data_IF_346550865868
#
_entry.id   IF_346550865868
#
_cell.length_a   1.000
_cell.length_b   1.000
_cell.length_c   1.000
_cell.angle_alpha   90.00
_cell.angle_beta   90.00
_cell.angle_gamma   90.00
#
_symmetry.space_group_name_H-M   'P 1'
#
loop_
_entity.id
_entity.type
_entity.pdbx_description
1 polymer ?
#
# COMPACT_ATOMS: atom_id res chain seq x y z
N UNK A 1 5.85 3.77 1.20
CA UNK A 1 6.80 4.70 2.22
C UNK A 1 7.52 3.56 2.80
N UNK A 2 7.43 2.57 3.56
CA UNK A 2 8.10 1.67 4.27
C UNK A 2 8.87 1.03 3.60
N UNK A 3 8.49 0.17 2.17
CA UNK A 3 9.46 -0.20 1.63
C UNK A 3 10.36 -0.13 1.43
N UNK A 4 10.25 1.11 0.52
CA UNK A 4 11.45 1.85 -0.37
C UNK A 4 12.18 2.06 1.25
N UNK A 5 12.15 2.43 2.32
CA UNK A 5 12.97 3.47 3.31
C UNK A 5 13.46 2.14 4.15
N UNK A 6 13.02 0.55 4.13
CA UNK A 6 13.26 -0.54 4.54
C UNK A 6 14.77 -1.58 3.37
N UNK A 7 14.25 -1.08 2.21
CA UNK A 7 15.05 -1.16 0.87
C UNK A 7 16.49 -0.65 1.39
N UNK A 8 16.20 1.09 1.27
CA UNK A 8 17.43 1.78 1.45
C UNK A 8 18.32 1.26 3.17
N UNK A 9 17.43 0.89 4.02
CA UNK A 9 17.67 1.11 5.14
C UNK A 9 19.02 -0.31 5.20
N UNK A 10 18.58 -1.60 4.70
CA UNK A 10 19.30 -2.33 4.23
C UNK A 10 20.53 -3.01 3.10
N UNK A 11 19.87 -1.87 2.47
CA UNK A 11 21.23 -1.29 0.95
C UNK A 11 22.74 -0.94 1.23
N UNK A 12 22.15 0.17 2.47
CA UNK A 12 23.49 0.80 3.28
C UNK A 12 24.21 0.01 4.21
N UNK A 13 23.79 -1.03 4.38
CA UNK A 13 24.20 -2.49 4.88
C UNK A 13 25.03 -3.44 4.18
N UNK A 14 24.65 -3.51 3.03
CA UNK A 14 24.59 -4.98 2.19
C UNK A 14 24.27 -5.92 2.20
N UNK A 15 22.09 -5.60 2.67
CA UNK A 15 21.60 -6.79 3.41
C UNK A 15 20.38 -6.86 2.38
N UNK A 16 20.46 -5.94 1.32
CA UNK A 16 18.79 -6.69 0.69
C UNK A 16 18.81 -7.64 -0.05
N UNK A 17 19.88 -8.49 -0.23
CA UNK A 17 19.21 -9.86 -0.84
C UNK A 17 18.48 -11.13 0.72
N UNK A 18 18.64 -10.33 1.80
CA UNK A 18 17.91 -10.90 2.86
C UNK A 18 16.48 -10.88 2.82
N UNK A 19 15.90 -10.03 2.77
CA UNK A 19 14.65 -9.70 2.05
C UNK A 19 13.72 -9.88 0.77
N UNK A 20 14.92 -11.02 -0.28
CA UNK A 20 14.41 -11.12 -1.30
C UNK A 20 13.76 -12.85 -1.63
N UNK A 21 12.82 -12.45 -2.00
CA UNK A 21 12.44 -13.80 -2.42
C UNK A 21 13.65 -15.10 -3.01
N UNK A 22 13.47 -16.32 -2.28
CA UNK A 22 14.48 -17.44 -1.91
C UNK A 22 14.60 -18.25 -3.52
N UNK A 23 15.92 -18.21 -4.02
CA UNK A 23 15.93 -18.75 -4.84
C UNK A 23 17.03 -20.60 -5.15
N UNK A 24 16.40 -21.60 -5.88
CA UNK A 24 16.73 -22.69 -4.98
C UNK A 24 18.20 -22.89 -5.10
N UNK A 25 19.16 -21.61 -5.91
CA UNK A 25 20.53 -21.96 -6.06
C UNK A 25 21.15 -21.20 -4.51
N UNK A 26 20.55 -20.59 -4.19
CA UNK A 26 20.80 -19.84 -2.58
C UNK A 26 20.74 -20.89 -1.84
N UNK A 27 20.41 -21.75 -1.73
CA UNK A 27 20.35 -22.73 -0.34
C UNK A 27 21.75 -23.29 0.28
N UNK A 28 22.33 -23.63 -0.51
CA UNK A 28 23.54 -23.91 0.25
C UNK A 28 24.73 -22.52 0.72
N UNK A 29 24.33 -21.37 0.36
CA UNK A 29 24.75 -20.11 0.66
C UNK A 29 24.26 -20.18 2.12
N UNK A 30 23.14 -20.19 2.28
CA UNK A 30 22.35 -19.86 3.52
C UNK A 30 22.60 -20.37 4.93
N UNK A 31 23.27 -22.25 4.14
CA UNK A 31 23.49 -22.67 5.38
C UNK A 31 24.75 -21.94 6.40
N UNK A 32 25.41 -21.24 5.61
CA UNK A 32 26.92 -20.54 6.08
C UNK A 32 26.34 -19.96 7.53
N UNK A 33 27.38 -20.11 8.44
CA UNK A 33 27.09 -19.58 9.63
C UNK A 33 26.90 -17.65 9.51
N UNK A 34 28.10 -17.38 8.21
CA UNK A 34 28.41 -15.96 8.19
C UNK A 34 26.33 -15.42 7.33
N UNK A 35 25.92 -16.38 6.70
CA UNK A 35 24.56 -15.61 6.36
C UNK A 35 24.14 -15.65 6.93
N UNK A 36 23.68 -16.44 8.31
CA UNK A 36 22.87 -16.83 9.83
C UNK A 36 22.94 -15.17 10.37
N UNK A 37 24.23 -15.06 10.55
CA UNK A 37 24.74 -13.78 11.16
C UNK A 37 24.46 -12.55 10.47
N UNK A 38 24.18 -12.52 8.94
CA UNK A 38 23.85 -11.29 8.33
C UNK A 38 22.29 -11.50 7.87
N UNK A 39 21.75 -12.11 7.83
CA UNK A 39 20.44 -12.92 8.32
C UNK A 39 19.60 -12.12 9.56
N UNK A 40 20.23 -12.41 10.75
CA UNK A 40 19.66 -11.93 12.33
C UNK A 40 19.93 -9.94 11.77
N UNK A 41 21.28 -9.67 11.45
CA UNK A 41 21.21 -8.30 11.23
C UNK A 41 20.46 -7.79 10.70
N UNK A 42 20.19 -8.26 9.36
CA UNK A 42 19.21 -8.09 8.42
C UNK A 42 17.42 -7.55 9.29
N UNK A 43 17.53 -8.59 9.74
CA UNK A 43 16.00 -8.61 10.64
C UNK A 43 16.09 -7.59 11.38
N UNK A 44 17.23 -7.31 12.76
CA UNK A 44 17.14 -6.11 13.40
C UNK A 44 17.35 -5.06 12.74
N UNK A 45 17.61 -4.43 11.30
CA UNK A 45 17.57 -3.27 10.59
C UNK A 45 16.06 -3.27 10.26
N UNK A 46 15.53 -3.91 10.23
CA UNK A 46 13.95 -4.24 9.92
C UNK A 46 12.92 -3.88 10.54
N UNK A 47 13.88 -4.81 11.89
CA UNK A 47 12.60 -4.52 13.41
C UNK A 47 12.87 -2.96 13.77
N UNK A 48 14.14 -2.79 13.55
CA UNK A 48 14.43 -1.45 14.42
C UNK A 48 13.93 0.08 13.43
N UNK A 49 13.63 0.20 12.64
CA UNK A 49 12.69 1.01 11.17
C UNK A 49 11.18 1.19 11.72
N UNK A 50 11.02 -0.18 12.48
CA UNK A 50 9.60 0.03 12.95
C UNK A 50 9.79 0.65 13.93
N UNK A 51 7.79 1.37 13.72
CA UNK A 51 7.34 1.82 15.67
C UNK A 51 6.93 0.60 16.60
N UNK A 52 6.78 1.00 17.52
CA UNK A 52 6.56 -0.48 18.44
C UNK A 52 5.34 -0.95 18.57
N UNK A 53 4.35 -0.54 17.38
CA UNK A 53 3.28 -1.56 17.19
C UNK A 53 3.37 -2.74 16.59
N UNK A 54 4.38 -2.15 15.08
CA UNK A 54 4.95 -3.11 13.78
C UNK A 54 6.11 -3.88 14.76
N UNK A 55 6.77 -3.60 15.11
CA UNK A 55 7.59 -4.79 16.03
C UNK A 55 7.01 -5.72 16.51
N UNK A 56 6.23 -5.44 17.20
CA UNK A 56 5.53 -6.71 17.94
C UNK A 56 4.69 -7.51 16.93
N UNK A 57 4.46 -7.23 15.89
CA UNK A 57 3.58 -7.74 14.55
C UNK A 57 4.98 -8.96 14.11
N UNK A 58 6.00 -8.64 14.01
CA UNK A 58 7.39 -8.96 13.37
C UNK A 58 8.08 -10.29 14.39
N UNK A 59 7.57 -9.84 15.68
CA UNK A 59 8.62 -10.41 17.40
C UNK A 59 8.78 -11.61 16.60
N UNK A 60 8.05 -12.75 16.55
CA UNK A 60 8.42 -14.08 16.15
C UNK A 60 8.76 -14.52 14.82
N UNK A 61 9.08 -13.33 14.00
CA UNK A 61 9.35 -13.63 12.87
C UNK A 61 11.11 -14.11 12.69
N UNK A 62 11.76 -15.64 11.98
CA UNK A 62 12.67 -16.18 12.39
C UNK A 62 13.63 -15.77 11.45
N UNK A 63 12.82 -14.86 10.64
CA UNK A 63 14.22 -14.43 9.37
C UNK A 63 13.31 -12.77 8.88
N UNK A 64 14.37 -11.85 7.82
CA UNK A 64 14.61 -11.14 7.52
C UNK A 64 13.06 -10.67 6.63
N UNK A 65 13.59 -11.95 5.66
CA UNK A 65 12.02 -11.85 4.77
C UNK A 65 10.85 -12.66 5.20
N UNK A 66 10.37 -13.24 6.52
CA UNK A 66 9.16 -13.73 7.00
C UNK A 66 9.14 -12.33 7.63
N UNK A 67 10.03 -11.09 8.32
CA UNK A 67 9.15 -9.96 8.88
C UNK A 67 8.96 -8.98 7.96
N UNK A 68 9.41 -9.06 6.91
CA UNK A 68 9.05 -8.69 5.16
C UNK A 68 7.85 -9.03 4.79
N UNK A 69 7.70 -10.35 4.71
CA UNK A 69 6.04 -10.90 4.44
C UNK A 69 5.06 -10.59 5.17
N UNK A 70 5.30 -10.62 6.72
CA UNK A 70 4.20 -10.00 7.44
C UNK A 70 3.58 -9.02 7.70
N UNK A 71 4.77 -7.57 7.07
CA UNK A 71 4.22 -6.17 7.23
C UNK A 71 3.78 -6.23 5.68
N UNK A 72 4.59 -6.73 4.85
CA UNK A 72 3.73 -6.89 3.58
C UNK A 72 2.27 -6.78 3.10
N UNK A 73 1.82 -8.49 3.41
CA UNK A 73 0.65 -8.88 4.20
C UNK A 73 -0.32 -8.24 4.51
N UNK A 74 0.10 -7.74 6.02
CA UNK A 74 -0.40 -6.39 6.50
C UNK A 74 -0.93 -5.33 6.33
N UNK A 75 0.15 -4.75 5.21
CA UNK A 75 -0.10 -2.94 4.80
C UNK A 75 -1.18 -3.83 3.52
N UNK A 76 -0.76 -4.91 2.75
CA UNK A 76 -1.74 -5.18 1.43
C UNK A 76 -3.17 -5.57 2.22
N UNK A 77 -3.87 -6.03 3.28
CA UNK A 77 -4.71 -6.33 3.61
C UNK A 77 -5.61 -4.91 4.09
N UNK A 78 -4.57 -4.11 4.46
CA UNK A 78 -5.13 -2.86 4.93
C UNK A 78 -5.44 -1.90 3.79
N UNK A 79 -5.05 -1.93 2.84
CA UNK A 79 -5.20 -0.71 2.00
C UNK A 79 -6.32 -1.49 0.84
N UNK A 80 -6.50 -2.62 0.90
CA UNK A 80 -7.65 -3.22 0.37
C UNK A 80 -8.53 -3.06 1.51
N UNK A 81 -8.65 -3.24 2.63
CA UNK A 81 -9.98 -2.53 3.92
C UNK A 81 -10.50 -1.38 3.67
N UNK A 82 -9.14 -0.32 3.06
CA UNK A 82 -9.27 1.21 3.09
C UNK A 82 -10.08 1.44 1.84
N UNK A 83 -9.90 0.97 0.67
CA UNK A 83 -10.23 1.21 -0.78
C UNK A 83 -11.76 0.43 -0.62
N UNK A 84 -12.08 -0.33 -0.49
CA UNK A 84 -13.61 -0.85 0.14
C UNK A 84 -14.24 0.11 0.86
N UNK A 85 -13.61 0.81 1.96
CA UNK A 85 -14.19 1.88 2.58
C UNK A 85 -14.36 3.02 1.84
N UNK A 86 -13.70 3.73 0.85
CA UNK A 86 -13.49 4.90 -0.35
C UNK A 86 -15.12 3.88 -0.62
N UNK A 87 -15.06 3.44 -1.10
CA UNK A 87 -15.97 2.64 -2.66
C UNK A 87 -17.72 2.58 -1.58
N UNK A 88 -17.35 2.19 -0.38
CA UNK A 88 -18.65 2.20 0.51
C UNK A 88 -18.60 3.89 1.07
N UNK A 89 -17.95 5.00 0.89
CA UNK A 89 -18.00 5.95 1.67
C UNK A 89 -19.44 6.82 1.49
N UNK A 90 -20.14 6.64 2.16
CA UNK A 90 -21.62 7.81 2.34
C UNK A 90 -21.76 8.63 3.23
N UNK A 91 -22.17 9.87 2.84
CA UNK A 91 -22.68 10.53 4.16
C UNK A 91 -24.34 9.98 4.26
N UNK A 92 -24.65 10.09 5.49
CA UNK A 92 -26.14 9.82 5.40
C UNK A 92 -27.13 11.00 5.28
N UNK A 93 -28.24 10.78 5.13
CA UNK A 93 -28.69 12.21 5.23
C UNK A 93 -29.23 12.97 6.15
N UNK A 94 -29.01 13.64 6.52
CA UNK A 94 -28.86 14.91 8.35
C UNK A 94 -27.34 14.74 9.03
N UNK A 95 -26.60 13.40 8.23
CA UNK A 95 -25.40 13.38 8.83
C UNK A 95 -24.44 14.77 9.01
N UNK A 96 -23.58 14.37 9.97
CA UNK A 96 -22.63 15.48 10.38
C UNK A 96 -21.45 15.20 9.28
N UNK A 97 -21.35 16.65 8.25
CA UNK A 97 -19.97 17.07 7.24
C UNK A 97 -18.75 16.55 8.04
N UNK A 98 -18.57 17.46 8.84
CA UNK A 98 -17.34 17.73 9.73
C UNK A 98 -17.07 16.25 9.90
N UNK A 99 -17.54 15.42 10.67
CA UNK A 99 -16.98 13.94 10.89
C UNK A 99 -16.61 12.97 9.86
N UNK A 100 -17.51 13.26 8.30
CA UNK A 100 -17.66 13.01 7.45
C UNK A 100 -16.23 13.04 6.94
N UNK A 101 -15.67 14.19 6.82
CA UNK A 101 -14.18 14.67 6.11
C UNK A 101 -13.56 13.90 6.97
N UNK A 102 -13.61 14.34 8.71
CA UNK A 102 -12.37 13.85 9.38
C UNK A 102 -11.96 12.24 9.07
N UNK A 103 -13.30 11.48 9.23
CA UNK A 103 -13.04 10.16 8.30
C UNK A 103 -12.31 9.63 6.97
N UNK A 104 -12.70 10.72 6.51
CA UNK A 104 -12.19 10.60 4.83
C UNK A 104 -10.69 10.77 5.01
N UNK A 105 -10.20 11.91 5.64
CA UNK A 105 -8.77 12.03 5.72
C UNK A 105 -8.06 10.91 6.62
N UNK A 106 -8.88 10.31 7.42
CA UNK A 106 -8.29 9.21 8.27
C UNK A 106 -7.88 7.72 7.01
N UNK A 107 -9.06 7.85 6.20
CA UNK A 107 -8.67 6.42 5.58
C UNK A 107 -7.80 6.82 4.32
N UNK A 108 -7.53 8.28 4.12
CA UNK A 108 -6.17 9.06 3.13
C UNK A 108 -5.13 8.95 3.78
N UNK A 109 -5.37 8.73 4.71
CA UNK A 109 -3.68 8.99 5.78
C UNK A 109 -3.54 7.53 6.36
N UNK A 110 -4.21 6.84 6.22
CA UNK A 110 -3.51 4.87 6.13
C UNK A 110 -3.04 4.15 4.87
N UNK A 111 -4.14 4.89 3.71
CA UNK A 111 -3.34 4.73 2.40
C UNK A 111 -1.97 4.82 2.25
N UNK A 112 -1.90 6.33 2.60
CA UNK A 112 -0.47 6.90 2.50
C UNK A 112 0.59 6.80 3.07
N UNK A 113 0.18 5.67 4.39
CA UNK A 113 1.31 5.02 5.52
C UNK A 113 1.38 4.04 4.69
N UNK A 114 0.73 3.43 3.63
CA UNK A 114 0.95 1.86 2.76
C UNK A 114 1.68 2.26 1.53
N UNK A 115 2.18 3.80 1.18
CA UNK A 115 2.30 4.30 -0.06
C UNK A 115 1.63 4.51 -1.29
N UNK A 116 -0.27 4.19 -0.72
CA UNK A 116 -1.08 4.26 -1.42
C UNK A 116 -1.27 5.98 -1.39
N UNK A 117 -1.18 6.90 -2.35
CA UNK A 117 -1.00 7.91 -2.15
C UNK A 117 -2.11 8.62 -3.30
N UNK A 118 -2.96 9.51 -2.96
CA UNK A 118 -4.20 9.94 -3.89
C UNK A 118 -3.83 11.33 -4.31
N UNK A 119 -4.02 11.48 -5.45
CA UNK A 119 -4.05 12.96 -5.89
C UNK A 119 -5.13 13.99 -4.98
N UNK A 120 -4.66 15.22 -4.73
CA UNK A 120 -5.92 16.01 -4.25
C UNK A 120 -7.19 15.97 -5.33
N UNK A 121 -6.80 15.84 -6.69
CA UNK A 121 -8.25 15.59 -7.51
C UNK A 121 -9.26 14.48 -7.39
N UNK A 122 -8.13 14.10 -7.09
CA UNK A 122 -8.98 12.03 -6.94
C UNK A 122 -9.73 12.35 -5.32
N UNK A 123 -9.30 13.18 -4.51
CA UNK A 123 -9.52 12.92 -2.73
C UNK A 123 -10.74 13.84 -3.31
N UNK A 124 -10.56 15.24 -3.80
CA UNK A 124 -12.15 16.08 -4.27
C UNK A 124 -13.43 15.47 -4.83
N UNK A 125 -12.59 14.17 -5.90
CA UNK A 125 -13.99 13.90 -6.60
C UNK A 125 -14.68 13.02 -6.16
N UNK A 126 -13.99 11.85 -5.07
CA UNK A 126 -14.59 10.98 -4.37
C UNK A 126 -15.50 11.61 -2.99
N UNK A 127 -14.62 12.49 -2.19
CA UNK A 127 -15.18 13.46 -0.87
C UNK A 127 -16.81 13.97 -1.90
N UNK A 128 -16.79 14.38 -2.53
CA UNK A 128 -18.03 15.41 -3.21
C UNK A 128 -18.92 14.03 -3.67
N UNK A 129 -18.28 13.14 -4.19
CA UNK A 129 -19.38 11.81 -4.82
C UNK A 129 -19.67 11.17 -3.62
N UNK A 130 -19.38 11.01 -2.61
CA UNK A 130 -20.17 10.42 -1.34
C UNK A 130 -20.86 11.62 -0.51
N UNK A 131 -21.36 12.84 -1.23
CA UNK A 131 -22.04 13.54 -0.33
C UNK A 131 -23.96 12.90 -0.52
N UNK A 132 -24.89 13.24 0.08
CA UNK A 132 -26.21 12.87 -0.35
C UNK A 132 -26.60 14.10 -1.66
N UNK A 133 -27.71 13.39 -2.76
CA UNK A 133 -28.01 14.17 -3.64
C UNK A 133 -28.66 15.28 -3.22
N UNK A 134 -29.15 15.95 -2.10
CA UNK A 134 -29.58 17.23 -1.85
C UNK A 134 -28.24 18.02 -1.80
N UNK A 135 -27.52 17.50 -1.78
CA UNK A 135 -26.23 18.56 -1.79
C UNK A 135 -25.61 19.04 -3.97
N UNK A 136 -26.64 18.19 -4.45
CA UNK A 136 -26.13 18.26 -6.02
C UNK A 136 -26.43 19.83 -6.42
N UNK A 137 -26.89 20.25 -6.02
CA UNK A 137 -26.58 21.99 -6.70
C UNK A 137 -25.03 22.72 -6.35
N UNK A 138 -24.44 21.93 -5.13
CA UNK A 138 -23.04 22.75 -4.78
C UNK A 138 -22.22 21.35 -5.16
N UNK A 139 -22.45 20.16 -5.21
CA UNK A 139 -21.66 19.24 -6.37
C UNK A 139 -21.31 19.52 -7.65
N UNK A 140 -22.62 20.32 -8.48
CA UNK A 140 -22.41 20.91 -9.75
C UNK A 140 -21.59 21.92 -9.85
N UNK A 141 -22.24 22.82 -8.75
CA UNK A 141 -21.29 24.38 -9.03
C UNK A 141 -19.64 23.89 -9.10
N UNK A 142 -19.32 23.16 -7.89
CA UNK A 142 -17.83 22.49 -7.79
C UNK A 142 -17.26 21.80 -8.71
N UNK A 143 -18.27 20.77 -9.35
CA UNK A 143 -17.54 19.93 -10.38
C UNK A 143 -17.78 20.42 -12.02
N UNK A 144 -18.20 21.61 -11.90
CA UNK A 144 -18.76 21.96 -13.37
C UNK A 144 -17.57 22.60 -13.83
N UNK A 145 -15.90 22.52 -13.17
CA UNK A 145 -15.02 22.58 -13.31
C UNK A 145 -14.26 21.63 -13.67
N UNK A 146 -14.67 20.48 -13.64
CA UNK A 146 -13.58 19.41 -13.50
C UNK A 146 -14.24 18.56 -14.80
N UNK A 147 -15.70 18.64 -15.22
CA UNK A 147 -16.20 18.17 -16.44
C UNK A 147 -15.66 18.20 -17.92
N UNK A 148 -14.31 18.86 -17.78
CA UNK A 148 -13.81 19.19 -19.32
C UNK A 148 -12.98 18.20 -19.42
N UNK A 149 -12.37 17.41 -18.46
CA UNK A 149 -11.30 16.19 -18.16
C UNK A 149 -12.20 14.84 -17.82
N UNK A 150 -13.67 14.59 -17.01
CA UNK A 150 -14.12 13.66 -16.86
C UNK A 150 -14.27 12.56 -17.97
N UNK A 151 -14.97 13.22 -19.40
CA UNK A 151 -15.41 12.60 -20.74
C UNK A 151 -14.40 11.39 -21.27
N UNK A 152 -13.04 11.97 -20.70
CA UNK A 152 -11.58 10.97 -21.23
C UNK A 152 -11.36 9.95 -19.82
N UNK A 153 -11.86 9.73 -18.83
CA UNK A 153 -11.74 9.12 -17.87
C UNK A 153 -12.80 7.84 -17.32
N UNK A 154 -14.13 7.93 -17.79
CA UNK A 154 -14.94 7.11 -17.70
C UNK A 154 -14.52 6.19 -18.61
N UNK A 155 -13.53 5.07 -18.89
CA UNK A 155 -13.27 3.73 -19.37
C UNK A 155 -13.74 3.30 -17.58
N UNK A 156 -14.20 1.81 -17.70
CA UNK A 156 -13.73 0.88 -16.98
C UNK A 156 -12.40 0.61 -16.12
N UNK A 157 -12.04 1.26 -15.00
CA UNK A 157 -10.79 0.54 -14.59
C UNK A 157 -10.65 -0.63 -14.38
N UNK A 158 -10.98 -1.90 -15.73
CA UNK A 158 -11.00 -3.35 -15.94
C UNK A 158 -9.58 -3.09 -15.58
N UNK A 159 -8.59 -4.08 -15.05
CA UNK A 159 -7.82 -5.43 -15.00
C UNK A 159 -6.65 -4.41 -15.58
N UNK A 160 -5.98 -3.54 -14.28
CA UNK A 160 -4.79 -2.76 -14.80
C UNK A 160 -3.36 -3.09 -13.87
N UNK A 161 -3.60 -4.19 -13.22
CA UNK A 161 -2.80 -4.57 -12.26
C UNK A 161 -2.39 -6.29 -12.29
N UNK A 162 -3.36 -6.61 -13.29
CA UNK A 162 -2.57 -8.53 -14.00
C UNK A 162 -1.54 -8.81 -14.81
N UNK A 163 -1.05 -7.52 -15.14
CA UNK A 163 -0.01 -7.81 -16.54
C UNK A 163 1.66 -7.68 -16.03
N UNK A 164 1.93 -7.12 -14.65
CA UNK A 164 2.80 -7.29 -14.04
C UNK A 164 3.82 -8.24 -13.44
N UNK A 165 2.82 -9.33 -13.33
CA UNK A 165 3.06 -10.81 -12.67
C UNK A 165 2.66 -11.92 -13.54
N UNK A 166 2.20 -11.59 -14.96
CA UNK A 166 2.26 -12.74 -16.15
C UNK A 166 2.98 -12.39 -17.05
N UNK A 167 3.92 -11.41 -16.93
CA UNK A 167 4.70 -10.77 -18.38
C UNK A 167 6.28 -11.23 -17.77
N UNK A 168 6.19 -12.67 -16.63
CA UNK A 168 7.66 -13.25 -16.55
C UNK A 168 8.06 -14.63 -16.47
N UNK A 169 6.41 -15.18 -17.37
CA UNK A 169 6.73 -17.31 -17.66
C UNK A 169 5.91 -16.90 -18.77
N UNK A 170 6.85 -16.82 -19.78
CA UNK A 170 6.87 -17.34 -21.28
C UNK A 170 8.13 -16.64 -22.17
N UNK A 171 9.58 -16.79 -21.14
CA UNK A 171 10.05 -16.78 -22.02
C UNK A 171 10.99 -17.39 -21.68
N UNK A 172 10.72 -18.83 -21.80
CA UNK A 172 11.92 -20.13 -21.44
C UNK A 172 11.18 -20.72 -22.54
N UNK A 173 10.91 -21.31 -23.49
CA UNK A 173 11.24 -23.11 -24.14
C UNK A 173 11.30 -22.67 -25.94
N UNK A 174 12.45 -22.78 -25.90
CA UNK A 174 13.37 -23.14 -27.35
C UNK A 174 12.90 -24.71 -27.48
#
# INVERSE_FOLDING_TARGET
>A
MWEFSARMALARKGLQDHVAAVKPEDAVRRGTEEWKAAEMKALAVVAKMLSPTYQSMVREAASALEAWEILRAFFVKQSLHNRVQLHEFTLSSGGDLMGHIVRFDDICSRLAAVGEIMSEDEKVVILLGSLPQAWLEIQHAIGGGADRKFRLRSRPISLGREMYYRGVVTKSLK
#
